data_IF_212914953593
#
_entry.id   IF_212914953593
#
_cell.length_a   1.000
_cell.length_b   1.000
_cell.length_c   1.000
_cell.angle_alpha   90.00
_cell.angle_beta   90.00
_cell.angle_gamma   90.00
#
_symmetry.space_group_name_H-M   'P 1'
#
loop_
_entity.id
_entity.type
_entity.pdbx_description
1 polymer ?
#
# COMPACT_ATOMS: atom_id res chain seq x y z
N UNK A 1 -13.36 -26.83 2.04
CA UNK A 1 -12.22 -27.88 1.65
C UNK A 1 -12.06 -29.25 2.11
N UNK A 2 -12.72 -29.41 3.15
CA UNK A 2 -12.94 -31.06 3.65
C UNK A 2 -13.74 -31.94 3.47
N UNK A 3 -15.18 -31.00 2.55
CA UNK A 3 -16.36 -32.05 1.96
C UNK A 3 -15.67 -32.65 0.62
N UNK A 4 -15.44 -34.14 0.61
CA UNK A 4 -15.15 -34.86 -0.06
C UNK A 4 -16.23 -36.20 0.31
N UNK A 5 -16.51 -36.72 -1.07
CA UNK A 5 -17.51 -37.87 -0.35
C UNK A 5 -16.45 -39.13 -0.62
N UNK A 6 -15.45 -38.89 -0.74
CA UNK A 6 -14.42 -40.19 -0.42
C UNK A 6 -13.23 -39.79 0.67
N UNK A 7 -13.60 -39.39 1.56
CA UNK A 7 -12.01 -38.74 2.42
C UNK A 7 -11.11 -39.90 2.96
N UNK A 8 -11.05 -41.12 2.27
CA UNK A 8 -10.14 -41.82 2.98
C UNK A 8 -8.55 -41.86 2.08
N UNK A 9 -9.64 -41.71 0.53
CA UNK A 9 -8.42 -41.86 -0.60
C UNK A 9 -7.85 -40.12 -0.54
N UNK A 10 -9.05 -38.98 -0.40
CA UNK A 10 -8.39 -37.84 -1.22
C UNK A 10 -8.11 -36.78 0.05
N UNK A 11 -8.07 -37.38 1.62
CA UNK A 11 -7.45 -36.50 2.52
C UNK A 11 -6.21 -37.23 3.08
N UNK A 12 -5.24 -36.32 3.19
CA UNK A 12 -4.05 -36.94 3.17
C UNK A 12 -3.11 -35.94 4.15
N UNK A 13 -2.49 -36.89 5.65
CA UNK A 13 -2.14 -35.87 6.54
C UNK A 13 -0.27 -36.09 7.07
N UNK A 14 0.12 -35.23 7.37
CA UNK A 14 1.47 -35.08 7.59
C UNK A 14 1.19 -34.24 9.11
N UNK A 15 2.09 -34.79 10.42
CA UNK A 15 2.19 -34.14 11.56
C UNK A 15 3.79 -33.86 11.30
N UNK A 16 3.60 -32.75 11.98
CA UNK A 16 5.52 -32.37 12.07
C UNK A 16 5.20 -31.18 13.33
N UNK A 17 6.02 -31.73 14.60
CA UNK A 17 5.77 -31.10 15.75
C UNK A 17 4.55 -31.44 16.07
N UNK A 18 3.82 -29.83 16.72
CA UNK A 18 2.39 -30.29 17.00
C UNK A 18 1.28 -29.54 16.37
N UNK A 19 2.02 -29.44 15.01
CA UNK A 19 1.58 -29.29 13.93
C UNK A 19 0.64 -30.64 12.74
N UNK A 20 -0.31 -30.83 12.57
CA UNK A 20 -0.88 -31.52 11.49
C UNK A 20 -1.48 -30.88 10.29
N UNK A 21 -1.25 -31.30 9.21
CA UNK A 21 -1.35 -30.93 7.95
C UNK A 21 -2.55 -31.47 7.38
N UNK A 22 -3.11 -31.06 6.86
CA UNK A 22 -4.40 -31.79 6.00
C UNK A 22 -5.12 -31.08 5.01
N UNK A 23 -4.47 -31.79 3.74
CA UNK A 23 -4.68 -31.67 2.91
C UNK A 23 -5.30 -32.42 2.04
N UNK A 24 -6.97 -31.72 0.99
CA UNK A 24 -7.56 -32.55 0.43
C UNK A 24 -6.84 -32.49 -0.95
N UNK A 25 -6.79 -33.53 -1.62
CA UNK A 25 -6.24 -33.78 -2.36
C UNK A 25 -7.02 -33.56 -4.28
N UNK A 26 -7.98 -33.36 -4.09
CA UNK A 26 -8.79 -33.16 -5.30
C UNK A 26 -9.18 -31.92 -5.19
N UNK A 27 -8.67 -31.23 -4.27
CA UNK A 27 -8.91 -29.39 -4.17
C UNK A 27 -7.39 -28.90 -5.05
N UNK A 28 -7.41 -28.23 -5.94
CA UNK A 28 -6.98 -27.59 -6.30
C UNK A 28 -6.65 -25.78 -5.81
N UNK A 29 -5.74 -25.55 -5.04
CA UNK A 29 -5.33 -24.42 -4.86
C UNK A 29 -5.40 -23.47 -5.60
N UNK A 30 -6.37 -21.99 -5.19
CA UNK A 30 -6.50 -21.01 -6.24
C UNK A 30 -6.01 -19.94 -5.52
N UNK A 31 -6.01 -18.92 -6.73
CA UNK A 31 -5.62 -17.38 -6.04
C UNK A 31 -7.20 -16.81 -5.44
N UNK A 32 -7.02 -16.04 -4.53
CA UNK A 32 -8.52 -15.09 -4.44
C UNK A 32 -8.50 -13.95 -5.62
N UNK A 33 -9.71 -13.82 -5.93
CA UNK A 33 -10.08 -12.65 -7.08
C UNK A 33 -9.81 -11.21 -6.57
N UNK A 34 -9.60 -10.95 -5.40
CA UNK A 34 -9.01 -9.79 -4.87
C UNK A 34 -7.85 -9.40 -5.66
N UNK A 35 -7.86 -8.18 -6.55
CA UNK A 35 -6.74 -7.19 -6.98
C UNK A 35 -6.40 -6.49 -6.24
N UNK A 36 -4.50 -6.57 -6.23
CA UNK A 36 -3.83 -5.26 -5.28
C UNK A 36 -4.27 -3.74 -5.67
N UNK A 37 -4.07 -2.84 -5.08
CA UNK A 37 -4.83 -1.46 -5.09
C UNK A 37 -3.71 -0.83 -6.32
N UNK A 38 -3.87 -0.01 -6.49
CA UNK A 38 -3.85 1.03 -7.80
C UNK A 38 -3.89 2.38 -7.33
N UNK A 39 -3.30 3.54 -8.23
CA UNK A 39 -2.99 4.59 -7.87
C UNK A 39 -3.33 5.71 -9.12
N UNK A 40 -3.96 5.20 -9.89
CA UNK A 40 -4.18 6.09 -11.12
C UNK A 40 -5.13 7.29 -10.94
N UNK A 41 -5.63 7.30 -10.28
CA UNK A 41 -6.46 7.75 -9.45
C UNK A 41 -6.23 9.03 -8.39
N UNK A 42 -5.05 9.36 -7.89
CA UNK A 42 -4.13 10.01 -6.77
C UNK A 42 -2.58 10.25 -6.95
N UNK A 43 -2.26 11.03 -6.44
CA UNK A 43 -0.73 11.16 -6.61
C UNK A 43 -0.57 12.23 -5.25
N UNK A 44 0.75 12.50 -5.07
CA UNK A 44 1.24 13.04 -3.96
C UNK A 44 2.07 14.24 -4.92
N UNK A 45 2.23 15.70 -4.23
CA UNK A 45 2.60 17.00 -4.71
C UNK A 45 3.60 17.11 -3.35
N UNK A 46 5.13 16.76 -3.25
CA UNK A 46 6.18 16.63 -2.32
C UNK A 46 7.10 18.16 -2.69
N UNK A 47 7.01 18.93 -1.56
CA UNK A 47 7.41 20.40 -1.85
C UNK A 47 8.63 19.79 -0.86
N UNK A 48 10.30 19.19 -1.51
CA UNK A 48 11.03 18.50 -0.41
C UNK A 48 11.97 19.52 -0.32
N UNK A 49 12.44 20.45 -0.68
CA UNK A 49 13.29 21.84 -0.63
C UNK A 49 12.36 23.54 -0.68
N UNK A 50 12.95 24.20 -0.50
CA UNK A 50 12.46 25.99 -0.67
C UNK A 50 13.74 26.85 -1.07
N UNK A 51 14.06 27.21 -1.87
CA UNK A 51 14.73 28.66 -2.18
C UNK A 51 14.26 30.15 -2.81
N UNK A 52 14.68 30.72 -2.76
CA UNK A 52 14.55 32.19 -2.86
C UNK A 52 14.49 32.65 -3.80
N UNK A 53 13.41 33.33 -4.58
CA UNK A 53 13.89 33.40 -6.29
C UNK A 53 13.43 32.41 -7.08
N UNK A 54 12.06 31.29 -6.50
CA UNK A 54 12.29 30.45 -7.30
C UNK A 54 10.19 30.29 -7.52
N UNK A 55 10.50 30.17 -9.20
CA UNK A 55 8.89 29.35 -9.20
C UNK A 55 8.67 27.81 -9.02
N UNK A 56 7.10 27.46 -8.41
CA UNK A 56 7.09 26.22 -8.18
C UNK A 56 5.68 25.92 -9.14
N UNK A 57 6.01 25.28 -9.90
CA UNK A 57 4.99 24.85 -11.11
C UNK A 57 4.00 23.69 -10.53
N UNK A 58 2.69 23.29 -10.77
CA UNK A 58 2.00 22.10 -10.70
C UNK A 58 1.35 22.38 -11.83
N UNK A 59 0.72 21.35 -13.24
CA UNK A 59 0.02 21.07 -14.20
C UNK A 59 -1.19 19.82 -13.58
N UNK A 60 -1.90 20.16 -13.68
CA UNK A 60 -3.51 18.96 -13.23
C UNK A 60 -4.33 19.18 -14.70
N UNK A 61 -4.59 18.03 -14.89
CA UNK A 61 -5.19 18.08 -15.99
C UNK A 61 -5.09 19.53 -17.14
N UNK A 62 -4.50 19.73 -17.14
CA UNK A 62 -3.84 21.40 -18.29
C UNK A 62 -4.15 22.54 -17.71
N UNK A 63 -4.56 22.23 -15.89
CA UNK A 63 -4.50 23.56 -15.41
C UNK A 63 -3.43 23.72 -14.51
N UNK A 64 -2.72 24.62 -14.44
CA UNK A 64 -1.45 25.46 -14.38
C UNK A 64 -0.97 25.95 -13.06
N UNK A 65 -1.18 25.62 -11.90
CA UNK A 65 -1.05 27.07 -10.64
C UNK A 65 0.87 26.85 -10.41
N UNK A 66 0.65 28.02 -10.20
CA UNK A 66 2.66 28.51 -9.62
C UNK A 66 2.10 29.09 -8.65
N UNK A 67 3.28 29.41 -7.56
CA UNK A 67 3.76 29.73 -6.53
C UNK A 67 5.25 30.20 -6.80
N UNK A 68 5.16 31.55 -6.36
CA UNK A 68 6.51 32.56 -6.89
C UNK A 68 7.18 33.40 -5.54
N UNK A 69 8.20 32.43 -4.72
CA UNK A 69 9.25 32.91 -3.91
C UNK A 69 9.86 33.96 -3.74
N UNK A 70 10.28 34.58 -4.73
CA UNK A 70 10.38 35.92 -5.21
C UNK A 70 10.59 37.11 -4.45
N UNK A 71 11.06 37.31 -3.28
CA UNK A 71 10.95 38.42 -2.17
C UNK A 71 9.66 37.57 -1.05
N UNK A 72 10.20 36.82 -0.73
CA UNK A 72 8.82 35.93 0.38
C UNK A 72 10.00 36.28 1.71
N UNK A 73 9.64 36.94 2.55
CA UNK A 73 10.45 36.73 3.72
C UNK A 73 10.28 35.74 4.83
N UNK A 74 9.18 34.72 4.46
CA UNK A 74 8.89 33.57 5.73
C UNK A 74 8.40 32.22 4.50
N UNK A 75 9.49 31.80 3.99
CA UNK A 75 10.03 30.71 3.06
C UNK A 75 9.95 28.95 4.03
N UNK A 76 8.96 28.64 3.67
CA UNK A 76 9.61 27.09 4.29
C UNK A 76 8.44 26.39 3.32
N UNK A 77 8.89 25.08 3.03
CA UNK A 77 8.24 24.09 1.97
C UNK A 77 6.83 23.82 2.50
N UNK A 78 6.23 24.02 3.87
CA UNK A 78 4.93 23.90 4.26
C UNK A 78 4.39 25.62 3.13
N UNK A 79 4.68 26.27 3.49
CA UNK A 79 4.25 27.56 3.26
C UNK A 79 3.85 27.25 1.67
N UNK A 80 4.87 26.89 1.02
CA UNK A 80 4.71 27.08 -0.62
C UNK A 80 3.60 25.38 -0.73
N UNK A 81 3.94 24.84 -0.45
CA UNK A 81 2.94 23.50 -0.42
C UNK A 81 1.32 24.78 0.19
N UNK A 82 1.23 25.17 1.26
CA UNK A 82 -0.59 25.89 1.30
C UNK A 82 -0.60 26.39 -0.10
N UNK A 83 -0.03 27.35 -0.37
CA UNK A 83 -0.14 28.42 -1.30
C UNK A 83 -0.27 27.30 -2.25
N UNK A 84 0.39 26.66 -3.06
CA UNK A 84 0.01 25.71 -4.09
C UNK A 84 -1.59 25.08 -3.97
N UNK A 85 -1.33 24.21 -2.66
CA UNK A 85 -2.89 23.78 -2.26
C UNK A 85 -3.98 24.61 -2.50
N UNK A 86 -3.94 26.00 -2.30
CA UNK A 86 -4.52 27.44 -2.09
C UNK A 86 -4.98 27.47 -4.08
N UNK A 87 -4.37 27.37 -4.74
CA UNK A 87 -4.27 27.48 -5.63
C UNK A 87 -5.27 26.39 -6.62
N UNK A 88 -4.43 25.19 -6.53
CA UNK A 88 -5.35 23.58 -6.63
C UNK A 88 -6.58 23.84 -6.05
N UNK A 89 -7.13 23.95 -5.02
CA UNK A 89 -8.52 24.11 -4.36
C UNK A 89 -9.60 25.53 -5.17
N UNK A 90 -8.52 26.43 -5.92
CA UNK A 90 -9.47 27.42 -6.63
C UNK A 90 -9.32 26.93 -8.19
N UNK A 91 -8.34 26.37 -8.84
CA UNK A 91 -8.43 26.31 -10.42
C UNK A 91 -9.40 24.34 -10.44
N UNK A 92 -9.06 23.41 -9.62
CA UNK A 92 -9.98 22.33 -10.20
C UNK A 92 -11.35 21.97 -9.47
N UNK A 93 -11.75 21.70 -10.06
CA UNK A 93 -12.88 20.67 -9.76
C UNK A 93 -12.86 19.37 -9.83
N UNK A 94 -13.92 18.33 -8.78
CA UNK A 94 -13.97 17.07 -9.23
C UNK A 94 -12.96 16.44 -8.49
N UNK A 95 -11.68 17.30 -7.91
CA UNK A 95 -10.59 16.29 -6.78
C UNK A 95 -11.08 17.01 -5.60
N UNK A 96 -10.19 15.69 -4.74
CA UNK A 96 -10.13 16.34 -3.41
C UNK A 96 -8.30 16.76 -3.02
N UNK A 97 -8.66 17.50 -2.50
CA UNK A 97 -7.00 17.66 -2.20
C UNK A 97 -7.12 18.20 -0.53
N UNK A 98 -6.15 17.36 -0.44
CA UNK A 98 -5.77 17.46 1.37
C UNK A 98 -4.06 17.73 1.60
N UNK A 99 -4.16 18.48 2.47
CA UNK A 99 -2.29 18.46 2.70
C UNK A 99 -1.84 18.14 4.18
N UNK A 100 -0.79 17.95 4.68
CA UNK A 100 -0.10 17.63 5.67
C UNK A 100 1.93 18.01 5.50
N UNK A 101 1.79 19.35 6.17
CA UNK A 101 3.33 19.90 6.37
C UNK A 101 3.61 20.38 4.50
N UNK A 102 4.99 19.74 3.87
CA UNK A 102 4.63 19.92 3.07
C UNK A 102 4.44 18.79 1.66
N UNK A 103 3.95 18.12 1.95
CA UNK A 103 2.68 17.11 1.34
C UNK A 103 1.19 17.07 1.05
N UNK A 104 1.35 17.65 -0.58
CA UNK A 104 -0.41 17.93 -0.46
C UNK A 104 -1.09 16.10 -1.99
N UNK A 105 -1.92 15.91 -1.05
CA UNK A 105 -2.48 14.96 -1.61
C UNK A 105 -3.69 15.41 -2.70
N UNK A 106 -3.39 14.93 -3.96
CA UNK A 106 -4.57 15.34 -4.59
C UNK A 106 -5.19 13.89 -5.08
N UNK A 107 -6.30 13.82 -5.19
CA UNK A 107 -7.28 12.72 -5.84
C UNK A 107 -8.48 13.00 -6.77
N UNK A 108 -8.57 11.86 -7.86
CA UNK A 108 -9.77 12.82 -8.76
C UNK A 108 -11.02 11.16 -8.33
N UNK A 109 -12.14 12.38 -8.05
CA UNK A 109 -13.09 11.97 -7.57
C UNK A 109 -14.40 10.63 -7.72
N UNK A 110 -14.23 11.40 -9.20
CA UNK A 110 -14.57 10.08 -10.21
C UNK A 110 -14.17 8.75 -10.72
N UNK A 111 -13.35 8.28 -10.25
CA UNK A 111 -12.18 7.39 -10.16
C UNK A 111 -11.57 7.00 -11.37
N UNK A 112 -11.22 7.89 -12.44
CA UNK A 112 -10.44 8.16 -14.14
C UNK A 112 -9.36 8.48 -13.26
N UNK A 113 -8.54 8.34 -14.35
CA UNK A 113 -6.84 9.03 -14.23
C UNK A 113 -6.62 10.20 -15.08
N UNK A 114 -5.71 11.30 -14.17
CA UNK A 114 -5.51 12.44 -14.39
C UNK A 114 -4.11 12.49 -15.02
N UNK A 115 -3.90 13.57 -15.42
CA UNK A 115 -2.68 14.10 -15.98
C UNK A 115 -1.53 14.80 -14.77
N UNK A 116 -0.68 14.98 -14.74
CA UNK A 116 0.17 15.81 -13.06
C UNK A 116 1.48 15.94 -13.62
N UNK A 117 2.10 17.07 -13.53
CA UNK A 117 3.32 17.57 -14.08
C UNK A 117 3.52 18.34 -12.59
N UNK A 118 4.81 18.69 -12.62
CA UNK A 118 5.60 19.75 -11.66
C UNK A 118 6.92 20.01 -12.16
N UNK A 119 7.25 20.93 -11.79
CA UNK A 119 8.50 21.76 -12.40
C UNK A 119 8.81 22.86 -10.91
N UNK A 120 10.38 22.92 -10.86
CA UNK A 120 10.94 24.48 -10.22
C UNK A 120 11.67 25.19 -11.24
N UNK A 121 12.05 26.32 -10.74
CA UNK A 121 13.04 27.03 -11.33
C UNK A 121 14.30 26.53 -11.13
N UNK A 122 14.89 25.41 -10.32
CA UNK A 122 15.85 25.21 -9.43
C UNK A 122 16.24 23.71 -10.15
N UNK A 123 16.03 23.69 -11.57
CA UNK A 123 16.26 22.16 -12.01
C UNK A 123 15.68 21.27 -11.72
N UNK A 124 14.07 21.20 -10.98
CA UNK A 124 13.30 20.10 -10.84
C UNK A 124 13.29 19.46 -9.57
N UNK A 125 14.40 20.21 -8.80
CA UNK A 125 15.12 18.92 -7.60
C UNK A 125 13.95 19.43 -6.31
N UNK A 126 13.36 20.36 -6.32
CA UNK A 126 12.93 20.78 -5.07
C UNK A 126 11.22 20.41 -4.84
N UNK A 127 10.57 20.40 -5.98
CA UNK A 127 9.43 19.93 -6.03
C UNK A 127 9.05 18.55 -7.04
N UNK A 128 8.48 17.52 -6.52
CA UNK A 128 8.49 15.61 -6.57
C UNK A 128 7.26 15.63 -6.41
N UNK A 129 7.02 15.12 -7.73
CA UNK A 129 5.47 14.46 -8.25
C UNK A 129 5.51 12.95 -7.74
N UNK A 130 4.37 12.72 -7.45
CA UNK A 130 4.77 11.05 -7.17
C UNK A 130 3.47 10.41 -7.25
N UNK A 131 2.84 9.71 -8.45
CA UNK A 131 1.91 9.17 -8.60
C UNK A 131 1.93 7.75 -9.56
N UNK A 132 2.55 7.24 -10.30
CA UNK A 132 2.74 5.76 -9.94
C UNK A 132 4.22 5.25 -10.02
N UNK A 133 4.88 5.93 -10.51
CA UNK A 133 6.68 5.38 -9.57
C UNK A 133 7.28 6.80 -9.90
N UNK A 134 8.67 6.44 -8.51
CA UNK A 134 9.49 7.11 -8.63
C UNK A 134 10.88 6.08 -9.34
N UNK A 135 12.41 7.36 -9.17
CA UNK A 135 13.64 6.67 -9.19
C UNK A 135 13.91 5.75 -8.56
N UNK A 136 14.04 6.63 -6.91
CA UNK A 136 14.48 6.15 -6.04
C UNK A 136 13.91 6.40 -4.95
N UNK A 137 13.90 5.31 -4.15
CA UNK A 137 13.14 5.15 -2.66
C UNK A 137 12.75 6.61 -1.88
N UNK A 138 14.65 7.01 -1.90
CA UNK A 138 14.84 8.32 -1.29
C UNK A 138 14.00 9.82 -1.78
N UNK A 139 13.23 9.06 -3.05
CA UNK A 139 12.45 10.33 -3.20
C UNK A 139 10.95 10.46 -2.80
N UNK A 140 10.62 9.36 -1.95
CA UNK A 140 8.90 9.11 -1.32
C UNK A 140 9.28 10.21 0.16
N UNK A 141 8.25 10.79 0.06
CA UNK A 141 7.97 11.77 1.36
C UNK A 141 7.62 10.40 2.34
N UNK A 142 7.61 11.08 3.81
CA UNK A 142 7.37 10.11 4.85
C UNK A 142 6.09 10.57 5.89
N UNK A 143 5.63 11.28 4.71
CA UNK A 143 3.71 11.40 4.69
C UNK A 143 3.49 11.11 3.75
N UNK A 144 2.36 10.12 3.61
CA UNK A 144 1.49 10.18 2.21
C UNK A 144 0.32 9.36 2.90
N UNK A 145 -0.45 9.52 1.57
CA UNK A 145 -1.79 8.58 2.18
C UNK A 145 -1.84 7.06 2.15
N UNK A 146 -2.53 6.83 3.22
CA UNK A 146 -2.84 5.53 3.63
C UNK A 146 -3.32 4.64 2.70
N UNK A 147 -1.71 3.30 2.49
CA UNK A 147 -2.29 2.37 1.34
C UNK A 147 -2.07 2.83 -0.03
N UNK A 148 -1.29 4.27 -0.37
CA UNK A 148 -1.04 4.11 -2.02
C UNK A 148 0.31 3.49 -2.48
N UNK A 149 0.27 3.26 -3.21
CA UNK A 149 1.12 2.05 -4.25
C UNK A 149 2.00 2.52 -5.16
N UNK A 150 2.98 2.66 -4.42
CA UNK A 150 4.43 3.01 -5.52
C UNK A 150 5.27 2.17 -6.04
N UNK A 151 5.66 2.18 -7.85
CA UNK A 151 6.42 1.85 -7.80
C UNK A 151 8.02 2.42 -7.99
N UNK A 152 9.04 1.44 -7.61
CA UNK A 152 10.25 2.09 -7.26
C UNK A 152 11.11 1.66 -8.68
N UNK A 153 11.54 2.18 -9.64
CA UNK A 153 12.67 2.04 -10.35
C UNK A 153 13.95 1.95 -10.17
N UNK A 154 14.79 1.19 -10.00
CA UNK A 154 16.04 0.73 -9.57
C UNK A 154 16.83 1.14 -10.88
N UNK A 155 17.10 0.37 -12.11
CA UNK A 155 17.73 0.95 -13.07
C UNK A 155 16.68 1.35 -14.10
N UNK A 156 17.23 2.60 -14.78
CA UNK A 156 16.71 3.07 -15.64
C UNK A 156 16.51 2.20 -17.32
N UNK A 157 17.38 1.12 -17.37
CA UNK A 157 17.74 0.65 -18.68
C UNK A 157 17.31 -0.72 -18.52
N UNK A 158 16.86 -1.19 -16.91
CA UNK A 158 15.97 -2.57 -17.25
C UNK A 158 14.69 -2.18 -15.78
N UNK A 159 14.17 -3.38 -15.81
CA UNK A 159 13.01 -3.25 -14.89
C UNK A 159 13.47 -4.48 -14.04
N UNK A 160 14.68 -4.92 -14.04
CA UNK A 160 14.71 -6.22 -13.44
C UNK A 160 14.74 -5.99 -11.36
N UNK A 161 15.12 -4.50 -11.41
CA UNK A 161 15.51 -4.24 -9.99
C UNK A 161 14.00 -3.44 -9.47
N UNK A 162 13.10 -3.39 -10.66
CA UNK A 162 12.02 -2.72 -9.95
C UNK A 162 11.25 -3.53 -8.81
N UNK A 163 10.51 -2.70 -7.78
CA UNK A 163 10.00 -3.01 -6.95
C UNK A 163 8.64 -2.17 -6.39
N UNK A 164 7.97 -2.74 -6.05
CA UNK A 164 6.46 -1.86 -5.19
C UNK A 164 6.47 -1.28 -3.96
N UNK A 165 5.80 -0.29 -3.50
CA UNK A 165 5.80 0.07 -1.97
C UNK A 165 5.05 0.76 -1.71
N UNK A 166 3.77 0.00 -0.45
CA UNK A 166 2.64 0.80 0.02
C UNK A 166 2.91 1.35 1.03
N UNK A 167 1.98 2.36 1.27
CA UNK A 167 2.14 2.89 2.20
C UNK A 167 1.51 3.06 3.60
N UNK A 168 2.15 2.72 5.06
CA UNK A 168 1.31 2.02 6.06
C UNK A 168 1.43 3.23 6.80
N UNK A 169 0.30 4.03 7.70
CA UNK A 169 0.67 5.57 8.53
C UNK A 169 0.38 4.77 9.79
N UNK A 170 0.66 5.90 10.38
CA UNK A 170 1.35 5.14 11.76
C UNK A 170 -0.03 5.23 12.44
N UNK A 171 -1.28 5.91 12.12
CA UNK A 171 -2.49 5.54 13.16
C UNK A 171 -3.70 5.39 12.16
N UNK A 172 -3.13 4.62 10.95
CA UNK A 172 -4.25 4.41 9.93
C UNK A 172 -5.22 5.71 9.73
N UNK A 173 -4.74 6.81 9.88
CA UNK A 173 -5.29 7.90 8.76
C UNK A 173 -4.86 8.40 7.40
N UNK A 174 -5.79 8.98 6.96
CA UNK A 174 -5.99 9.23 5.25
C UNK A 174 -4.40 10.03 4.68
N UNK A 175 -4.24 10.82 5.81
CA UNK A 175 -2.84 11.42 5.58
C UNK A 175 -2.32 12.21 6.57
N UNK A 176 -0.51 10.93 7.05
CA UNK A 176 0.05 10.82 8.11
C UNK A 176 1.26 10.44 7.84
N UNK A 177 1.88 10.68 8.95
CA UNK A 177 3.33 10.38 8.93
C UNK A 177 3.23 8.31 8.88
N UNK A 178 4.33 7.80 8.32
CA UNK A 178 4.47 6.47 8.23
C UNK A 178 5.46 6.03 7.73
N UNK A 179 5.89 4.73 7.15
CA UNK A 179 6.59 4.11 6.43
C UNK A 179 5.84 3.04 5.23
N UNK A 180 6.73 3.15 4.10
CA UNK A 180 6.90 2.71 3.02
C UNK A 180 7.55 1.16 3.58
N UNK A 181 6.14 0.31 3.26
CA UNK A 181 6.27 -1.57 3.51
C UNK A 181 6.68 -1.77 1.93
N UNK A 182 7.35 -3.38 1.34
CA UNK A 182 7.45 -3.69 0.21
C UNK A 182 5.87 -4.30 0.11
N UNK A 183 5.37 -4.21 -1.25
CA UNK A 183 3.96 -4.67 -1.49
C UNK A 183 4.12 -5.32 -3.12
N UNK A 184 3.09 -5.85 -3.80
CA UNK A 184 3.22 -6.01 -4.97
C UNK A 184 2.54 -5.32 -6.00
N UNK A 185 3.09 -5.45 -7.18
CA UNK A 185 2.49 -4.73 -8.37
C UNK A 185 0.94 -4.51 -8.47
N UNK A 186 0.61 -2.98 -8.70
CA UNK A 186 -1.01 -2.75 -8.42
C UNK A 186 -2.24 -3.67 -9.76
N UNK A 187 -2.99 -4.31 -9.30
CA UNK A 187 -3.65 -5.20 -10.53
C UNK A 187 -3.73 -6.37 -10.49
N UNK A 188 -2.78 -7.32 -9.71
CA UNK A 188 -2.65 -8.60 -9.52
C UNK A 188 -3.17 -9.38 -8.66
N UNK A 189 -3.52 -10.24 -8.63
CA UNK A 189 -3.58 -11.50 -7.60
C UNK A 189 -2.71 -11.55 -6.60
N UNK A 190 -2.56 -11.16 -5.24
CA UNK A 190 -1.53 -11.78 -4.60
C UNK A 190 -2.12 -12.30 -3.53
N UNK A 191 -2.84 -12.95 -2.67
CA UNK A 191 -2.87 -13.66 -2.20
C UNK A 191 -4.00 -14.99 -2.11
N UNK A 192 -3.60 -16.20 -2.07
CA UNK A 192 -4.67 -17.14 -2.15
C UNK A 192 -5.89 -17.08 -1.88
N UNK A 193 -7.11 -17.95 -1.97
CA UNK A 193 -8.20 -18.35 -1.91
C UNK A 193 -8.37 -19.33 -0.71
N UNK A 194 -8.46 -18.78 0.41
CA UNK A 194 -8.61 -19.06 1.64
C UNK A 194 -9.56 -20.61 1.58
N UNK A 195 -10.70 -20.64 0.80
CA UNK A 195 -11.60 -21.71 0.89
C UNK A 195 -10.88 -22.60 -0.09
N UNK A 196 -10.13 -22.60 -0.31
CA UNK A 196 -9.37 -24.06 -1.24
C UNK A 196 -7.52 -24.27 -0.80
N UNK A 197 -7.32 -23.43 0.18
CA UNK A 197 -6.06 -23.93 1.32
C UNK A 197 -6.24 -25.23 1.77
N UNK A 198 -4.90 -25.34 2.21
CA UNK A 198 -5.24 -27.11 3.07
C UNK A 198 -5.07 -26.16 4.83
N UNK A 199 -5.69 -27.58 5.63
CA UNK A 199 -6.06 -26.70 7.07
C UNK A 199 -5.11 -27.65 8.10
N UNK A 200 -5.00 -26.97 9.27
CA UNK A 200 -3.63 -27.56 10.24
C UNK A 200 -4.95 -27.85 11.66
N UNK A 201 -4.36 -28.89 11.69
CA UNK A 201 -4.67 -29.13 13.40
C UNK A 201 -3.80 -28.99 14.20
N UNK A 202 -3.79 -28.30 15.18
CA UNK A 202 -2.73 -27.73 15.76
C UNK A 202 -3.21 -28.03 17.39
N UNK A 203 -2.03 -29.00 18.06
CA UNK A 203 -2.47 -29.66 19.14
C UNK A 203 -2.17 -28.44 20.43
N UNK A 204 -3.15 -28.09 21.18
CA UNK A 204 -3.24 -27.35 22.09
C UNK A 204 -2.32 -27.75 23.87
N UNK A 205 -2.25 -26.88 24.31
CA UNK A 205 -1.11 -27.44 25.51
C UNK A 205 -2.30 -28.09 26.71
N UNK A 206 -3.33 -28.29 26.87
CA UNK A 206 -4.60 -28.85 27.44
C UNK A 206 -4.69 -30.18 26.95
N UNK A 207 -3.77 -30.60 25.71
CA UNK A 207 -3.75 -31.87 25.13
C UNK A 207 -5.44 -32.31 23.87
N UNK A 208 -5.88 -31.15 23.65
CA UNK A 208 -6.82 -31.11 22.52
C UNK A 208 -6.20 -30.41 21.49
N UNK A 209 -7.21 -30.34 20.06
CA UNK A 209 -6.63 -30.06 19.22
C UNK A 209 -7.92 -29.36 18.68
N UNK A 210 -6.97 -28.36 18.25
CA UNK A 210 -7.83 -27.25 17.14
C UNK A 210 -7.61 -26.73 15.57
N UNK A 211 -8.69 -27.05 14.57
CA UNK A 211 -8.85 -26.98 13.58
C UNK A 211 -8.52 -25.52 12.68
N UNK A 212 -7.70 -25.10 11.95
CA UNK A 212 -7.57 -23.56 11.57
C UNK A 212 -6.82 -24.07 10.21
N UNK A 213 -6.81 -22.98 9.84
CA UNK A 213 -6.98 -22.58 7.88
C UNK A 213 -5.09 -22.21 8.07
N UNK A 214 -4.76 -22.11 7.19
CA UNK A 214 -2.85 -21.30 6.79
C UNK A 214 -3.31 -20.33 6.14
N UNK A 215 -3.59 -18.93 6.63
CA UNK A 215 -4.12 -17.78 5.63
C UNK A 215 -3.83 -16.64 6.99
N UNK A 216 -3.30 -16.58 7.54
CA UNK A 216 -2.80 -15.33 8.47
C UNK A 216 -3.89 -14.68 9.09
N UNK A 217 -5.39 -15.18 9.14
CA UNK A 217 -6.51 -14.43 9.41
C UNK A 217 -6.69 -14.56 11.23
N UNK A 218 -7.52 -13.86 11.62
CA UNK A 218 -7.65 -13.74 12.80
C UNK A 218 -8.86 -14.47 12.82
N UNK A 219 -9.21 -15.80 13.46
CA UNK A 219 -10.29 -16.65 14.13
C UNK A 219 -10.51 -16.89 15.58
N UNK A 220 -11.89 -16.56 15.90
CA UNK A 220 -12.24 -16.39 17.04
C UNK A 220 -13.00 -18.14 17.20
N UNK A 221 -12.72 -18.32 18.72
CA UNK A 221 -13.32 -19.92 18.88
C UNK A 221 -13.76 -19.75 20.12
N UNK A 222 -15.09 -19.94 20.15
CA UNK A 222 -15.46 -19.54 21.16
C UNK A 222 -15.84 -21.54 21.77
N UNK A 223 -15.63 -22.04 23.12
CA UNK A 223 -15.35 -23.32 23.72
C UNK A 223 -16.26 -22.69 25.21
N UNK A 224 -17.04 -23.50 25.62
CA UNK A 224 -17.95 -23.30 26.95
C UNK A 224 -18.20 -21.67 27.15
N UNK A 225 -18.24 -21.05 26.42
CA UNK A 225 -18.30 -19.63 26.48
C UNK A 225 -17.34 -18.75 26.37
N UNK A 226 -16.25 -19.18 26.20
CA UNK A 226 -14.90 -18.56 26.45
C UNK A 226 -14.30 -18.51 24.80
N UNK A 227 -14.56 -16.77 24.45
CA UNK A 227 -14.11 -16.70 23.27
C UNK A 227 -12.65 -16.41 22.78
N UNK A 228 -11.53 -16.82 22.16
CA UNK A 228 -10.15 -16.78 22.45
C UNK A 228 -10.04 -16.30 20.82
N UNK A 229 -9.44 -15.26 20.60
CA UNK A 229 -9.16 -15.01 18.96
C UNK A 229 -7.20 -15.50 18.96
N UNK A 230 -7.02 -16.18 17.50
CA UNK A 230 -5.78 -16.62 17.24
C UNK A 230 -5.84 -16.64 15.61
N UNK A 231 -4.25 -15.77 15.58
CA UNK A 231 -3.62 -15.33 14.69
C UNK A 231 -2.85 -16.72 14.31
N UNK A 232 -2.80 -17.09 12.62
CA UNK A 232 -2.16 -18.00 12.21
C UNK A 232 -1.05 -17.01 11.04
N UNK A 233 0.29 -17.45 11.05
CA UNK A 233 0.88 -16.94 10.31
C UNK A 233 0.45 -17.21 8.64
N UNK A 234 0.65 -16.09 8.17
CA UNK A 234 0.39 -16.08 6.30
C UNK A 234 2.08 -17.00 5.70
N UNK A 235 1.39 -18.03 5.22
CA UNK A 235 2.47 -18.66 4.18
C UNK A 235 2.45 -17.91 2.82
N UNK A 236 3.93 -17.41 3.05
CA UNK A 236 4.30 -16.46 1.48
C UNK A 236 4.32 -15.48 1.61
N UNK A 237 3.72 -14.48 2.96
CA UNK A 237 4.09 -13.08 2.84
C UNK A 237 5.33 -12.63 3.81
N UNK A 238 6.27 -11.91 3.22
CA UNK A 238 7.49 -12.00 3.66
C UNK A 238 7.48 -10.39 5.15
N UNK A 239 7.07 -10.65 6.34
CA UNK A 239 6.96 -9.56 6.56
C UNK A 239 8.47 -9.20 7.11
N UNK A 240 8.75 -7.70 7.00
CA UNK A 240 9.79 -6.71 6.89
C UNK A 240 10.48 -7.18 8.20
N UNK A 241 11.56 -7.72 7.94
CA UNK A 241 12.08 -9.10 9.56
C UNK A 241 12.34 -10.10 9.19
N UNK A 242 12.60 -10.83 8.55
CA UNK A 242 12.32 -12.11 7.71
C UNK A 242 13.53 -12.50 7.07
N UNK A 243 14.93 -12.26 7.38
CA UNK A 243 16.41 -12.75 6.89
C UNK A 243 15.74 -14.16 6.19
#
# INVERSE_FOLDING_TARGET
YLNTSNPRDTIKTVTIADFTFVVNTNQVTAMDTTLSAGNITQAIIFVQQVSNDTIYSITVDGVTVTDDTTNDSSLSTSQVAADLQAGLNSGLSGFTIARNGSVIHIKKNNGSNFSIDGSDTQGNTQLIIVKDSVQRFTDLPTVSPNGMVVEVKGDENTNFDNYYVKFVTNNGNALEEGQWEETVEAGIQFKFDYATMPHVLIRQADGNFRFARVDGDTYSLTINGVTTSYTLPIWGERTAGDT
#
